data_IF_743874309558
#
_entry.id   IF_743874309558
#
_cell.length_a   1.000
_cell.length_b   1.000
_cell.length_c   1.000
_cell.angle_alpha   90.00
_cell.angle_beta   90.00
_cell.angle_gamma   90.00
#
_symmetry.space_group_name_H-M   'P 1'
#
loop_
_entity.id
_entity.type
_entity.pdbx_description
1 polymer ?
#
# COMPACT_ATOMS: atom_id res chain seq x y z
N UNK A 1 -15.65 16.51 77.35
CA UNK A 1 -15.47 17.59 76.29
C UNK A 1 -14.81 16.34 75.35
N UNK A 2 -15.88 15.49 74.30
CA UNK A 2 -14.86 14.33 73.54
C UNK A 2 -14.73 15.21 72.78
N UNK A 3 -13.67 14.70 72.22
CA UNK A 3 -13.25 14.92 70.28
C UNK A 3 -13.12 13.67 69.98
N UNK A 4 -13.98 13.69 68.47
CA UNK A 4 -13.84 12.56 67.14
C UNK A 4 -12.64 13.36 66.33
N UNK A 5 -12.41 11.66 66.28
CA UNK A 5 -11.18 11.88 65.31
C UNK A 5 -11.99 11.55 64.06
N UNK A 6 -12.07 12.32 63.17
CA UNK A 6 -12.39 11.83 61.96
C UNK A 6 -11.30 11.23 60.84
N UNK A 7 -11.13 9.66 60.46
CA UNK A 7 -10.48 9.44 59.31
C UNK A 7 -10.71 9.85 57.88
N UNK A 8 -9.93 10.26 57.03
CA UNK A 8 -10.36 10.39 56.07
C UNK A 8 -9.37 9.35 54.95
N UNK A 9 -10.59 8.39 54.34
CA UNK A 9 -9.77 7.53 53.65
C UNK A 9 -9.64 8.47 52.03
N UNK A 10 -8.99 8.67 50.99
CA UNK A 10 -8.55 9.51 50.10
C UNK A 10 -8.22 8.30 49.21
N UNK A 11 -9.37 7.49 48.26
CA UNK A 11 -8.97 6.90 47.47
C UNK A 11 -8.56 7.45 46.32
N UNK A 12 -7.49 6.71 45.70
CA UNK A 12 -6.62 7.12 44.34
C UNK A 12 -6.92 6.36 43.33
N UNK A 13 -7.54 7.47 42.62
CA UNK A 13 -8.39 7.31 40.98
C UNK A 13 -7.25 7.17 40.37
N UNK A 14 -6.93 6.26 39.85
CA UNK A 14 -5.84 5.66 38.90
C UNK A 14 -6.46 6.62 37.81
N UNK A 15 -5.90 7.72 37.91
CA UNK A 15 -6.26 7.75 35.54
C UNK A 15 -5.18 7.18 34.93
N UNK A 16 -5.94 6.68 34.17
CA UNK A 16 -6.18 5.80 33.06
C UNK A 16 -5.17 6.59 31.83
N UNK A 17 -4.20 6.29 31.65
CA UNK A 17 -3.33 6.84 31.06
C UNK A 17 -4.33 7.26 29.38
N UNK A 18 -4.70 7.67 29.03
CA UNK A 18 -5.06 7.56 27.65
C UNK A 18 -4.01 7.52 26.40
N UNK A 19 -3.83 6.93 25.73
CA UNK A 19 -2.72 6.23 24.76
C UNK A 19 -2.90 7.61 23.66
N UNK A 20 -2.01 8.17 23.80
CA UNK A 20 -2.13 9.72 23.10
C UNK A 20 -1.81 8.91 21.14
N UNK A 21 -2.87 9.30 20.69
CA UNK A 21 -2.59 8.88 18.64
C UNK A 21 -1.17 8.80 18.45
N UNK A 22 -0.99 8.12 17.90
CA UNK A 22 0.50 8.02 17.00
C UNK A 22 0.55 9.03 16.62
N UNK A 23 1.85 10.09 17.01
CA UNK A 23 2.22 10.64 15.73
C UNK A 23 2.55 10.94 14.57
N UNK A 24 2.38 11.01 13.58
CA UNK A 24 2.95 11.00 12.12
C UNK A 24 4.09 11.10 12.10
N UNK A 25 5.04 10.65 11.05
CA UNK A 25 6.50 11.25 11.19
C UNK A 25 6.68 11.65 10.09
N UNK A 26 7.75 13.46 10.03
CA UNK A 26 7.62 14.43 9.55
C UNK A 26 7.48 14.19 7.73
N UNK A 27 6.85 15.09 7.50
CA UNK A 27 6.38 15.09 6.17
C UNK A 27 8.15 15.04 4.94
N UNK A 28 9.12 15.27 5.83
CA UNK A 28 10.10 15.38 5.01
C UNK A 28 11.04 14.32 5.46
N UNK A 29 10.44 13.06 6.29
CA UNK A 29 11.25 11.66 6.79
C UNK A 29 11.60 10.78 5.40
N UNK A 30 10.53 11.03 4.44
CA UNK A 30 10.55 10.32 3.02
C UNK A 30 11.28 11.05 2.47
N UNK A 31 12.51 10.30 1.33
CA UNK A 31 13.19 10.98 0.45
C UNK A 31 12.40 11.81 -0.51
N UNK A 32 13.01 12.60 -1.32
CA UNK A 32 12.24 13.85 -2.20
C UNK A 32 12.50 12.76 -3.43
N UNK A 33 11.27 12.34 -3.21
CA UNK A 33 11.60 11.22 -5.61
C UNK A 33 11.47 12.09 -6.23
N UNK A 34 11.73 13.47 -6.78
CA UNK A 34 11.41 14.35 -7.04
C UNK A 34 12.91 14.02 -8.23
N UNK A 35 13.97 14.00 -6.70
CA UNK A 35 15.65 13.74 -7.24
C UNK A 35 15.80 12.33 -7.39
N UNK A 36 15.40 11.32 -7.21
CA UNK A 36 15.41 9.85 -6.64
C UNK A 36 15.00 9.10 -8.34
N UNK A 37 13.46 9.58 -8.98
CA UNK A 37 13.02 9.15 -9.78
C UNK A 37 13.55 9.46 -10.99
N UNK A 38 13.19 8.97 -12.49
CA UNK A 38 13.34 9.39 -13.46
C UNK A 38 12.83 10.19 -14.04
N UNK A 39 12.61 11.18 -15.05
CA UNK A 39 11.57 11.47 -15.50
C UNK A 39 10.44 10.68 -16.36
N UNK A 40 8.88 10.97 -16.39
CA UNK A 40 7.98 10.06 -16.82
C UNK A 40 8.45 9.99 -18.41
N UNK A 41 8.04 9.03 -19.75
CA UNK A 41 7.99 8.55 -20.72
C UNK A 41 7.94 9.96 -21.54
N UNK A 42 8.43 10.63 -22.31
CA UNK A 42 8.25 11.48 -23.72
C UNK A 42 7.54 11.55 -24.46
N UNK A 43 6.51 12.32 -24.86
CA UNK A 43 5.64 11.55 -25.68
C UNK A 43 5.99 11.29 -27.09
N UNK A 44 5.87 10.58 -27.67
CA UNK A 44 6.14 10.05 -29.19
C UNK A 44 7.81 8.82 -28.54
N UNK A 45 8.22 8.47 -27.36
CA UNK A 45 9.23 8.42 -27.49
C UNK A 45 8.82 6.52 -27.21
N UNK A 46 9.78 5.91 -27.57
CA UNK A 46 9.62 4.49 -27.53
C UNK A 46 8.94 3.69 -26.09
N UNK A 47 9.03 4.13 -25.26
CA UNK A 47 8.68 3.97 -24.04
C UNK A 47 7.31 4.61 -23.46
N UNK A 48 7.06 5.77 -24.41
CA UNK A 48 5.63 5.96 -24.25
C UNK A 48 4.61 5.15 -25.65
N UNK A 49 5.05 4.99 -26.42
CA UNK A 49 4.64 3.49 -27.33
C UNK A 49 4.26 2.46 -26.81
N UNK A 50 5.15 2.29 -25.32
CA UNK A 50 5.20 0.90 -24.94
C UNK A 50 4.11 1.13 -23.57
N UNK A 51 3.93 2.09 -23.12
CA UNK A 51 2.76 2.36 -22.53
C UNK A 51 1.35 2.51 -22.91
N UNK A 52 1.25 2.78 -24.11
CA UNK A 52 0.24 3.30 -25.37
C UNK A 52 -0.43 1.51 -25.21
N UNK A 53 0.58 0.94 -25.99
CA UNK A 53 -0.03 -0.69 -26.44
C UNK A 53 -0.16 -1.34 -25.20
N UNK A 54 0.32 -1.25 -24.06
CA UNK A 54 0.07 -1.74 -22.67
C UNK A 54 -1.45 -1.28 -22.19
N UNK A 55 -1.73 0.04 -22.46
CA UNK A 55 -2.86 0.42 -22.00
C UNK A 55 -4.26 0.07 -22.94
N UNK A 56 -3.96 -0.06 -24.26
CA UNK A 56 -4.39 -0.97 -25.22
C UNK A 56 -5.18 -2.20 -25.07
N UNK A 57 -4.13 -3.30 -24.71
CA UNK A 57 -3.99 -4.20 -24.88
C UNK A 57 -4.48 -4.85 -23.48
N UNK A 58 -4.64 -3.98 -22.47
CA UNK A 58 -5.24 -4.58 -21.50
C UNK A 58 -6.58 -4.75 -21.09
N UNK A 59 -7.36 -3.58 -22.00
CA UNK A 59 -8.80 -3.20 -21.50
C UNK A 59 -9.60 -4.33 -22.69
N UNK A 60 -8.90 -5.45 -23.03
CA UNK A 60 -9.55 -6.59 -23.30
C UNK A 60 -9.60 -7.70 -21.95
N UNK A 61 -9.03 -7.17 -20.98
CA UNK A 61 -9.02 -7.98 -19.39
C UNK A 61 -10.58 -7.46 -19.11
N UNK A 62 -11.42 -6.72 -19.68
CA UNK A 62 -12.22 -6.28 -19.32
C UNK A 62 -13.32 -7.23 -18.80
N UNK A 63 -14.45 -7.57 -18.40
CA UNK A 63 -14.83 -8.49 -17.55
C UNK A 63 -14.22 -10.05 -17.04
N UNK A 64 -13.06 -10.35 -16.95
CA UNK A 64 -12.60 -11.65 -16.50
C UNK A 64 -12.11 -11.40 -15.25
N UNK A 65 -11.50 -12.73 -14.49
CA UNK A 65 -10.99 -12.56 -13.09
C UNK A 65 -9.82 -11.41 -12.86
N UNK A 66 -9.17 -10.90 -13.32
CA UNK A 66 -7.79 -10.05 -13.93
C UNK A 66 -8.33 -9.17 -13.48
N UNK A 67 -9.71 -8.82 -14.18
CA UNK A 67 -9.94 -7.13 -14.31
C UNK A 67 -10.78 -7.22 -12.86
N UNK A 68 -11.30 -8.38 -12.04
CA UNK A 68 -12.14 -7.97 -11.22
C UNK A 68 -11.37 -8.10 -9.57
N UNK A 69 -10.25 -9.02 -10.01
CA UNK A 69 -8.97 -8.70 -8.98
C UNK A 69 -8.26 -6.83 -8.86
N UNK A 70 -8.00 -6.69 -9.95
CA UNK A 70 -7.79 -4.97 -10.47
C UNK A 70 -8.92 -3.80 -9.92
N UNK A 71 -10.08 -4.38 -9.91
CA UNK A 71 -11.12 -3.54 -9.09
C UNK A 71 -10.71 -3.59 -7.56
N UNK A 72 -10.72 -4.65 -6.91
CA UNK A 72 -10.69 -4.90 -5.60
C UNK A 72 -8.72 -4.23 -4.99
N UNK A 73 -8.31 -4.47 -5.89
CA UNK A 73 -6.54 -3.65 -5.64
C UNK A 73 -6.61 -2.01 -5.74
N UNK A 74 -7.79 -1.92 -5.79
CA UNK A 74 -8.18 0.02 -5.84
C UNK A 74 -8.46 0.15 -5.03
N UNK A 75 -8.61 -0.52 -3.82
CA UNK A 75 -9.05 -0.43 -2.05
C UNK A 75 -8.17 -0.35 -1.35
N UNK A 76 -7.65 0.83 -0.82
CA UNK A 76 -6.91 1.02 0.17
C UNK A 76 -7.07 1.59 1.62
N UNK A 77 -8.42 1.04 1.96
CA UNK A 77 -8.79 0.78 3.31
C UNK A 77 -7.68 -0.05 4.22
N UNK A 78 -7.27 0.65 5.36
CA UNK A 78 -6.18 -0.62 5.75
C UNK A 78 -6.37 -1.74 6.34
N UNK A 79 -7.13 -1.97 6.77
CA UNK A 79 -7.32 -3.63 6.62
C UNK A 79 -7.54 -4.03 5.26
N UNK A 80 -8.39 -3.61 4.37
CA UNK A 80 -8.62 -4.39 3.32
C UNK A 80 -7.41 -4.78 2.83
N UNK A 81 -6.63 -3.35 2.46
CA UNK A 81 -4.71 -3.69 1.99
C UNK A 81 -4.11 -4.47 2.82
N UNK A 82 -4.28 -4.57 4.04
CA UNK A 82 -3.59 -5.94 4.34
C UNK A 82 -3.93 -7.05 4.19
N UNK A 83 -5.33 -7.25 4.28
CA UNK A 83 -5.70 -8.71 4.13
C UNK A 83 -5.84 -9.10 2.69
N UNK A 84 -5.12 -8.23 1.66
CA UNK A 84 -5.30 -8.40 0.46
C UNK A 84 -3.87 -9.36 0.16
N UNK A 85 -3.25 -9.44 1.45
CA UNK A 85 -1.32 -10.41 0.99
C UNK A 85 -1.86 -11.71 2.03
N UNK A 86 -3.25 -11.78 2.08
CA UNK A 86 -3.37 -13.22 3.07
C UNK A 86 -3.45 -14.28 2.25
N UNK A 87 -3.02 -14.33 0.84
CA UNK A 87 -2.91 -15.48 -0.03
C UNK A 87 -1.75 -15.72 0.21
N UNK A 88 -0.24 -14.54 -0.03
CA UNK A 88 0.93 -14.92 -0.14
C UNK A 88 1.51 -15.14 1.39
N UNK A 89 0.76 -15.49 2.14
CA UNK A 89 0.95 -16.15 3.70
C UNK A 89 0.35 -17.37 3.91
N UNK A 90 -0.71 -17.43 3.49
CA UNK A 90 -1.82 -18.87 3.31
C UNK A 90 -2.13 -18.86 4.49
N UNK A 91 -2.71 -17.63 5.18
CA UNK A 91 -3.72 -17.13 6.20
C UNK A 91 -4.30 -16.12 6.11
N UNK A 92 -5.44 -15.91 6.98
CA UNK A 92 -6.40 -14.67 6.89
C UNK A 92 -5.46 -13.50 7.84
N UNK A 93 -5.19 -12.70 7.15
CA UNK A 93 -4.22 -11.47 8.37
C UNK A 93 -5.63 -10.57 8.50
N UNK A 94 -5.35 -10.37 10.09
CA UNK A 94 -6.70 -9.19 10.21
C UNK A 94 -5.89 -8.59 11.22
N UNK A 95 -6.16 -7.12 10.54
CA UNK A 95 -5.19 -5.91 11.08
C UNK A 95 -6.22 -5.46 12.45
N UNK A 96 -7.46 -6.09 12.85
CA UNK A 96 -7.76 -5.32 14.03
C UNK A 96 -7.82 -6.17 15.16
N UNK A 97 -6.54 -7.46 14.70
CA UNK A 97 -5.77 -7.72 15.72
C UNK A 97 -4.28 -7.72 15.66
N UNK A 98 -3.79 -6.60 15.07
CA UNK A 98 -2.15 -6.15 14.60
C UNK A 98 -2.56 -4.56 15.40
N UNK A 99 -2.56 -3.95 16.54
CA UNK A 99 -2.68 -2.47 16.61
C UNK A 99 -1.24 -2.03 16.76
N UNK A 100 -0.62 -2.41 16.66
CA UNK A 100 0.86 -2.00 16.24
C UNK A 100 1.21 -2.21 15.38
N UNK A 101 1.10 -3.08 14.46
CA UNK A 101 1.15 -2.83 12.90
C UNK A 101 -0.14 -1.19 12.49
N UNK A 102 -1.27 -1.23 12.48
CA UNK A 102 -1.52 0.02 12.84
C UNK A 102 -1.47 1.25 12.85
N UNK A 103 -0.74 1.19 13.92
CA UNK A 103 0.41 2.13 14.76
C UNK A 103 1.38 2.41 13.78
N UNK A 104 2.01 1.14 12.95
CA UNK A 104 3.23 1.92 12.06
C UNK A 104 2.23 2.25 10.68
N UNK A 105 1.49 1.88 10.15
CA UNK A 105 0.57 2.39 9.05
C UNK A 105 0.50 3.76 9.40
N UNK A 106 -0.35 3.74 10.37
CA UNK A 106 -0.67 5.31 10.53
C UNK A 106 0.72 6.63 10.70
N UNK A 107 1.72 6.12 10.92
CA UNK A 107 2.80 6.72 11.01
C UNK A 107 3.53 7.18 9.99
N UNK A 108 3.70 6.07 8.93
CA UNK A 108 4.35 5.93 7.81
C UNK A 108 3.20 6.70 6.75
N UNK A 109 1.76 6.60 6.67
CA UNK A 109 1.39 7.10 5.68
C UNK A 109 1.65 8.41 4.80
N UNK A 110 1.32 9.63 6.30
CA UNK A 110 1.06 11.19 5.48
C UNK A 110 2.70 11.71 4.87
N UNK A 111 3.81 10.73 5.77
CA UNK A 111 5.14 11.22 4.69
C UNK A 111 5.28 10.70 3.30
N UNK A 112 4.45 9.37 3.41
CA UNK A 112 4.41 8.69 1.69
C UNK A 112 3.65 9.52 0.79
N UNK A 113 2.54 10.05 1.33
CA UNK A 113 1.28 10.50 0.37
C UNK A 113 1.75 11.91 -0.07
N UNK A 114 3.02 12.93 1.00
CA UNK A 114 3.21 13.72 0.99
C UNK A 114 4.39 13.83 -0.19
N UNK A 115 4.79 13.00 0.16
CA UNK A 115 6.58 12.90 -0.78
C UNK A 115 5.66 12.38 -2.61
N UNK A 116 5.21 11.51 -2.29
CA UNK A 116 4.17 11.04 -3.90
C UNK A 116 3.49 12.41 -4.38
N UNK A 117 2.65 12.83 -3.62
CA UNK A 117 2.03 14.22 -4.07
C UNK A 117 3.34 15.11 -4.60
N UNK A 118 4.48 15.60 -4.21
CA UNK A 118 4.95 16.86 -4.87
C UNK A 118 5.72 16.40 -6.24
N UNK A 119 5.69 14.93 -6.42
CA UNK A 119 6.35 14.12 -7.41
C UNK A 119 5.12 14.63 -8.55
N UNK A 120 3.89 14.23 -7.90
CA UNK A 120 2.90 13.98 -8.94
C UNK A 120 2.54 15.97 -9.48
N UNK A 121 2.73 16.64 -8.38
CA UNK A 121 2.35 17.81 -8.47
C UNK A 121 3.76 18.72 -9.55
N UNK A 122 5.15 18.32 -9.16
CA UNK A 122 6.19 18.33 -10.39
C UNK A 122 5.83 18.15 -11.80
N UNK A 123 5.60 16.90 -11.96
CA UNK A 123 5.24 15.94 -13.57
C UNK A 123 3.80 15.91 -14.30
N UNK A 124 2.94 16.45 -13.41
CA UNK A 124 1.73 16.86 -13.93
C UNK A 124 1.03 15.92 -15.10
N UNK A 125 1.60 14.53 -14.98
CA UNK A 125 1.52 13.53 -16.01
C UNK A 125 -0.16 13.05 -16.23
N UNK A 126 -0.21 13.18 -17.51
CA UNK A 126 -1.67 12.94 -17.79
C UNK A 126 -2.08 11.56 -17.95
N UNK A 127 -3.31 11.08 -17.20
CA UNK A 127 -3.54 9.63 -16.99
C UNK A 127 -4.25 8.81 -18.45
N UNK A 128 -3.77 7.94 -18.47
CA UNK A 128 -4.11 7.24 -19.86
C UNK A 128 -5.59 6.96 -20.41
N UNK A 129 -6.62 6.98 -19.18
CA UNK A 129 -8.27 7.09 -19.60
C UNK A 129 -8.38 8.70 -20.19
N UNK A 130 -7.42 9.48 -20.24
CA UNK A 130 -8.01 11.11 -20.03
C UNK A 130 -8.32 11.27 -21.92
N UNK A 131 -9.19 11.57 -22.69
CA UNK A 131 -9.34 11.87 -24.06
C UNK A 131 -9.92 10.31 -24.41
N UNK A 132 -10.19 9.62 -24.09
CA UNK A 132 -10.50 8.86 -24.91
C UNK A 132 -12.15 7.72 -24.12
N UNK A 133 -12.53 7.62 -24.44
CA UNK A 133 -13.81 6.33 -24.67
C UNK A 133 -13.68 4.88 -23.53
N UNK A 134 -12.51 4.02 -23.28
CA UNK A 134 -11.74 3.06 -23.70
C UNK A 134 -12.20 2.93 -22.12
N UNK A 135 -12.94 1.30 -21.47
CA UNK A 135 -13.34 1.11 -19.80
C UNK A 135 -11.92 1.37 -19.38
N UNK A 136 -12.16 1.85 -17.94
CA UNK A 136 -11.88 1.54 -16.72
C UNK A 136 -12.51 1.08 -15.74
N UNK A 137 -11.67 0.55 -14.96
CA UNK A 137 -11.91 -0.58 -13.99
C UNK A 137 -12.58 -0.04 -12.38
N UNK A 138 -12.12 1.90 -12.44
CA UNK A 138 -12.43 2.18 -10.80
C UNK A 138 -13.56 3.62 -11.49
N UNK A 139 -14.07 4.65 -10.52
CA UNK A 139 -14.66 5.29 -11.03
C UNK A 139 -13.37 6.74 -11.50
N UNK A 140 -13.39 7.47 -12.28
CA UNK A 140 -12.59 8.59 -12.51
C UNK A 140 -12.33 10.03 -11.56
N UNK A 141 -13.55 10.00 -10.88
CA UNK A 141 -13.55 11.28 -9.71
C UNK A 141 -12.80 10.66 -8.53
N UNK A 142 -11.87 12.01 -8.60
CA UNK A 142 -10.94 12.11 -7.41
C UNK A 142 -9.96 11.53 -7.78
N UNK A 143 -9.24 11.25 -8.94
CA UNK A 143 -8.29 10.71 -9.40
C UNK A 143 -6.91 11.60 -9.98
N UNK A 144 -7.36 12.40 -10.25
CA UNK A 144 -6.76 13.99 -10.49
C UNK A 144 -6.11 13.65 -12.21
N UNK A 145 -7.09 13.95 -12.93
CA UNK A 145 -6.44 14.06 -14.35
C UNK A 145 -5.17 13.93 -14.92
N UNK A 146 -4.14 15.16 -14.33
CA UNK A 146 -2.87 15.31 -14.31
C UNK A 146 -2.08 14.34 -13.35
N UNK A 147 -2.19 13.85 -12.73
CA UNK A 147 -1.45 13.36 -11.14
C UNK A 147 -1.25 11.47 -11.73
N UNK A 148 -0.93 11.10 -13.15
CA UNK A 148 -0.49 10.23 -13.28
C UNK A 148 0.72 9.80 -12.39
N UNK A 149 1.97 10.36 -12.77
CA UNK A 149 3.55 9.84 -12.54
C UNK A 149 3.89 10.54 -11.00
N UNK A 150 4.33 9.48 -10.35
CA UNK A 150 4.60 7.97 -9.87
C UNK A 150 2.92 7.52 -9.50
N UNK A 151 2.41 6.36 -10.30
CA UNK A 151 1.36 5.99 -9.36
C UNK A 151 1.22 5.41 -8.06
N UNK A 152 0.63 6.41 -6.74
CA UNK A 152 0.24 6.77 -5.31
C UNK A 152 -0.05 5.56 -5.28
N UNK A 153 -1.19 4.52 -5.48
CA UNK A 153 -1.49 3.40 -5.46
C UNK A 153 -0.86 2.31 -5.57
N UNK A 154 0.06 2.51 -6.25
CA UNK A 154 1.39 1.50 -6.69
C UNK A 154 2.49 1.20 -5.49
N UNK A 155 2.64 2.80 -5.32
CA UNK A 155 3.70 3.25 -4.26
C UNK A 155 2.89 2.46 -2.72
N UNK A 156 1.30 2.95 -2.60
CA UNK A 156 1.15 2.12 -1.40
C UNK A 156 0.76 0.61 -1.08
N UNK A 157 0.44 -0.11 -1.93
CA UNK A 157 0.71 -1.20 -1.95
C UNK A 157 1.71 -2.31 -2.72
N UNK A 158 3.27 -2.10 -3.08
CA UNK A 158 4.48 -2.02 -2.77
C UNK A 158 4.87 -1.83 -1.19
N UNK A 159 4.34 -0.99 -1.15
CA UNK A 159 4.97 0.25 0.42
C UNK A 159 4.69 -1.23 1.88
N UNK A 160 3.25 -1.03 1.52
CA UNK A 160 2.52 -2.60 2.29
C UNK A 160 3.28 -3.89 2.31
N UNK A 161 3.65 -3.83 0.87
CA UNK A 161 4.28 -5.58 0.88
C UNK A 161 5.64 -5.81 1.47
N UNK A 162 6.66 -4.35 1.20
CA UNK A 162 7.68 -3.87 1.60
C UNK A 162 7.81 -4.22 3.32
N UNK A 163 6.77 -3.07 4.15
CA UNK A 163 6.70 -3.39 5.22
C UNK A 163 6.39 -4.88 5.77
N UNK A 164 5.44 -5.31 5.10
CA UNK A 164 5.24 -7.05 5.80
C UNK A 164 6.31 -8.06 4.86
N UNK A 165 7.08 -7.82 4.23
CA UNK A 165 8.13 -8.88 3.87
C UNK A 165 9.24 -8.44 5.13
N UNK A 166 9.45 -7.19 5.41
CA UNK A 166 10.29 -6.88 6.59
C UNK A 166 9.83 -7.34 7.90
N UNK A 167 8.35 -7.62 8.07
CA UNK A 167 7.88 -8.07 9.61
C UNK A 167 7.84 -9.67 9.50
N UNK A 168 7.59 -10.21 8.11
CA UNK A 168 7.32 -11.57 7.92
C UNK A 168 8.47 -12.15 6.82
N UNK A 169 9.73 -12.21 7.38
CA UNK A 169 11.16 -12.11 5.93
C UNK A 169 10.61 -13.96 5.59
N UNK A 170 10.12 -14.76 6.32
CA UNK A 170 9.99 -16.28 5.94
C UNK A 170 8.75 -16.20 4.38
N UNK A 171 7.99 -15.16 4.55
CA UNK A 171 6.55 -15.00 3.86
C UNK A 171 7.05 -14.52 2.15
N UNK A 172 8.84 -13.68 3.08
CA UNK A 172 8.68 -12.15 1.89
C UNK A 172 8.60 -12.49 0.45
N UNK A 173 9.10 -13.54 -0.31
CA UNK A 173 8.94 -13.58 -2.17
C UNK A 173 7.62 -13.23 -2.03
N UNK A 174 6.85 -14.66 -1.65
CA UNK A 174 5.09 -14.42 -2.11
C UNK A 174 4.66 -12.59 -1.59
N UNK A 175 4.83 -12.39 -0.50
CA UNK A 175 4.13 -10.72 -0.37
C UNK A 175 4.84 -10.14 -1.57
N UNK A 176 6.09 -10.11 -1.97
CA UNK A 176 6.51 -8.96 -3.01
C UNK A 176 5.92 -9.54 -3.81
N UNK A 177 6.03 -10.46 -4.41
CA UNK A 177 5.30 -10.92 -5.57
C UNK A 177 3.82 -10.21 -5.80
N UNK A 178 3.14 -10.55 -4.75
CA UNK A 178 1.92 -9.92 -4.41
C UNK A 178 1.97 -8.32 -4.74
N UNK A 179 2.62 -7.87 -3.98
CA UNK A 179 3.11 -6.49 -4.48
C UNK A 179 2.97 -5.59 -5.53
N UNK A 180 3.88 -6.26 -6.52
CA UNK A 180 3.84 -6.88 -7.79
C UNK A 180 2.60 -6.41 -8.56
N UNK A 181 1.92 -7.52 -8.20
CA UNK A 181 0.76 -7.71 -8.78
C UNK A 181 -0.18 -6.74 -9.04
N UNK A 182 -0.05 -6.33 -7.44
CA UNK A 182 -1.21 -5.47 -6.98
C UNK A 182 -0.74 -3.99 -7.90
N UNK A 183 0.23 -3.49 -7.91
CA UNK A 183 0.89 -2.25 -8.67
C UNK A 183 0.07 -2.77 -10.08
N UNK A 184 0.49 -3.54 -10.87
CA UNK A 184 0.19 -3.92 -12.13
C UNK A 184 -1.26 -4.15 -12.50
N UNK A 185 -2.24 -4.32 -11.00
CA UNK A 185 -3.68 -3.81 -11.06
C UNK A 185 -3.96 -2.65 -11.70
N UNK A 186 -3.30 -1.59 -11.46
CA UNK A 186 -3.25 -0.14 -11.85
C UNK A 186 -3.31 -0.03 -13.12
N UNK A 187 -2.58 -0.60 -14.36
CA UNK A 187 -1.92 -0.42 -15.07
C UNK A 187 -3.65 -1.33 -15.99
N UNK A 188 -4.15 -2.72 -14.82
CA UNK A 188 -4.89 -3.27 -15.93
C UNK A 188 -6.52 -2.58 -15.61
N UNK A 189 -6.62 -1.93 -14.67
CA UNK A 189 -7.60 -0.53 -14.05
C UNK A 189 -7.58 0.44 -15.59
N UNK A 190 -6.32 0.88 -16.12
CA UNK A 190 -6.00 1.95 -17.17
C UNK A 190 -6.48 3.44 -16.64
N UNK A 191 -5.74 3.19 -15.01
CA UNK A 191 -5.83 4.45 -14.37
C UNK A 191 -4.73 5.58 -14.17
N UNK A 192 -3.15 4.51 -14.82
CA UNK A 192 -2.08 4.41 -14.71
C UNK A 192 -1.27 3.88 -15.85
N UNK A 193 -0.23 4.64 -16.49
CA UNK A 193 0.56 4.32 -17.43
C UNK A 193 1.47 2.79 -16.93
N UNK A 194 2.18 1.85 -17.67
CA UNK A 194 2.99 0.72 -17.56
C UNK A 194 4.29 1.78 -16.44
N UNK A 195 5.16 2.76 -17.28
CA UNK A 195 6.12 3.07 -16.34
C UNK A 195 5.33 4.02 -15.18
N UNK A 196 4.32 4.23 -15.19
CA UNK A 196 4.00 5.02 -13.97
C UNK A 196 4.02 4.21 -12.68
N UNK A 197 3.79 2.72 -12.99
CA UNK A 197 3.65 1.55 -11.97
C UNK A 197 5.05 1.04 -11.63
N UNK A 198 5.34 1.17 -12.69
CA UNK A 198 7.19 0.85 -12.48
C UNK A 198 8.10 1.99 -11.53
N UNK A 199 7.68 3.08 -12.04
CA UNK A 199 8.22 4.33 -10.97
C UNK A 199 7.40 4.42 -9.49
N UNK A 200 6.14 3.73 -9.62
CA UNK A 200 5.90 3.61 -8.13
C UNK A 200 6.24 2.78 -7.42
N UNK A 201 6.80 1.40 -7.78
CA UNK A 201 7.57 0.40 -7.29
C UNK A 201 8.86 0.88 -6.72
N UNK A 202 10.01 1.61 -7.60
CA UNK A 202 11.00 2.47 -7.20
C UNK A 202 10.96 3.47 -6.28
N UNK A 203 9.58 4.04 -6.31
CA UNK A 203 9.23 5.26 -4.99
C UNK A 203 8.86 4.76 -3.87
N UNK A 204 8.18 3.44 -3.73
CA UNK A 204 7.93 2.45 -2.38
C UNK A 204 8.92 2.33 -1.75
N UNK A 205 9.78 1.65 -2.51
CA UNK A 205 11.20 1.41 -2.17
C UNK A 205 11.75 1.64 -1.16
N UNK A 206 12.56 3.27 -2.64
CA UNK A 206 12.91 4.29 -1.88
C UNK A 206 12.51 4.93 -0.61
N UNK A 207 11.34 5.42 -0.52
CA UNK A 207 10.53 5.86 0.86
C UNK A 207 10.96 5.11 1.73
N UNK A 208 10.96 3.51 1.78
CA UNK A 208 10.60 2.03 2.71
C UNK A 208 12.02 2.47 3.32
N UNK A 209 12.54 2.02 2.56
CA UNK A 209 13.88 1.81 2.90
C UNK A 209 14.61 2.70 4.20
N UNK A 210 14.18 4.22 3.87
CA UNK A 210 14.13 5.25 5.07
C UNK A 210 13.41 5.07 5.77
N UNK A 211 12.35 4.75 5.55
CA UNK A 211 11.14 4.75 7.26
C UNK A 211 10.89 3.80 7.76
N UNK A 212 11.40 2.68 7.43
CA UNK A 212 12.01 1.44 8.29
C UNK A 212 12.79 1.53 8.82
N UNK A 213 13.78 2.43 8.86
CA UNK A 213 15.04 2.68 9.06
C UNK A 213 14.63 3.67 10.93
N UNK A 214 13.39 3.77 11.10
CA UNK A 214 13.48 5.31 11.60
C UNK A 214 13.09 4.79 12.88
N UNK A 215 14.40 4.79 14.25
CA UNK A 215 13.99 4.62 15.70
C UNK A 215 13.05 5.21 16.02
N UNK A 216 12.10 6.34 15.75
CA UNK A 216 10.90 5.63 16.20
C UNK A 216 9.47 4.84 15.57
N UNK A 217 9.70 4.02 15.04
CA UNK A 217 8.81 3.07 15.17
C UNK A 217 9.67 1.89 15.25
N UNK A 218 10.86 1.90 15.70
CA UNK A 218 11.35 -0.03 15.86
C UNK A 218 10.64 -0.58 16.97
N UNK A 219 10.28 0.04 18.29
CA UNK A 219 9.49 -0.72 18.79
C UNK A 219 8.33 -1.24 18.31
N UNK A 220 7.51 -0.11 17.39
CA UNK A 220 5.96 -0.75 17.25
C UNK A 220 6.28 -1.93 16.09
N UNK A 221 7.69 -1.75 15.40
CA UNK A 221 7.79 -2.82 13.95
C UNK A 221 7.66 -3.81 14.99
N UNK A 222 8.62 -4.16 15.95
CA UNK A 222 9.04 -4.99 16.61
C UNK A 222 7.77 -6.28 17.49
N UNK A 223 6.69 -5.09 17.98
CA UNK A 223 5.21 -5.52 18.11
C UNK A 223 4.63 -6.04 17.27
N UNK A 224 4.61 -4.99 16.11
CA UNK A 224 4.14 -5.70 14.98
C UNK A 224 4.15 -7.17 14.66
N UNK A 225 5.91 -7.56 14.76
CA UNK A 225 6.31 -8.89 14.07
C UNK A 225 5.49 -9.78 15.05
N UNK A 226 5.58 -9.32 16.36
CA UNK A 226 4.85 -10.30 17.14
C UNK A 226 3.79 -10.70 17.19
N UNK A 227 2.71 -9.62 16.12
CA UNK A 227 0.92 -9.50 16.36
C UNK A 227 1.32 -10.78 15.10
N UNK A 228 1.64 -10.52 13.96
CA UNK A 228 1.69 -11.06 13.00
C UNK A 228 2.49 -12.62 13.22
N UNK A 229 3.14 -12.78 13.78
CA UNK A 229 3.42 -14.33 14.12
C UNK A 229 2.47 -14.98 14.88
N UNK A 230 1.93 -14.31 15.95
CA UNK A 230 0.52 -14.66 16.38
C UNK A 230 -0.96 -15.02 15.82
N UNK A 231 -0.81 -14.48 14.41
CA UNK A 231 -1.89 -14.90 13.65
C UNK A 231 -1.57 -15.85 13.15
N UNK A 232 -0.39 -16.10 12.71
CA UNK A 232 0.17 -17.04 11.84
C UNK A 232 0.24 -18.44 13.15
N UNK A 233 0.28 -18.46 14.27
CA UNK A 233 0.23 -19.77 15.22
C UNK A 233 -1.30 -19.90 15.29
N UNK A 234 -1.89 -18.84 15.57
CA UNK A 234 -3.80 -19.37 15.73
C UNK A 234 -4.05 -18.62 14.29
N UNK A 235 -4.54 -19.37 13.33
CA UNK A 235 -4.86 -18.55 12.20
C UNK A 235 -6.45 -18.43 12.55
N UNK A 236 -7.35 -17.26 11.78
CA UNK A 236 -8.28 -16.76 11.75
C UNK A 236 -8.99 -17.15 10.33
N UNK A 237 -8.97 -18.60 9.85
CA UNK A 237 -8.86 -19.44 9.07
C UNK A 237 -7.85 -19.13 7.50
N UNK A 238 -8.63 -19.70 6.38
CA UNK A 238 -7.99 -19.90 5.11
C UNK A 238 -8.03 -18.97 4.57
N UNK A 239 -7.14 -18.13 3.50
CA UNK A 239 -7.39 -17.34 2.33
C UNK A 239 -8.54 -17.86 1.92
N UNK A 240 -9.63 -16.69 1.05
CA UNK A 240 -10.42 -17.62 -0.22
C UNK A 240 -9.58 -18.38 -1.29
N UNK A 241 -9.86 -19.01 -1.47
CA UNK A 241 -8.75 -20.14 -2.48
C UNK A 241 -8.91 -19.67 -4.47
N UNK A 242 -10.04 -19.28 -4.52
CA UNK A 242 -10.50 -19.06 -5.25
C UNK A 242 -9.97 -17.77 -5.61
N UNK A 243 -9.22 -16.71 -4.86
CA UNK A 243 -9.19 -15.44 -4.99
C UNK A 243 -7.87 -15.65 -5.21
N UNK A 244 -6.70 -16.61 -4.27
CA UNK A 244 -5.18 -16.89 -4.28
C UNK A 244 -5.15 -17.59 -5.56
N UNK A 245 -5.99 -18.00 -6.57
CA UNK A 245 -5.83 -18.87 -7.67
C UNK A 245 -5.86 -17.69 -8.57
N UNK A 246 -6.66 -16.51 -8.65
CA UNK A 246 -6.65 -15.23 -9.47
C UNK A 246 -5.40 -14.75 -9.50
N UNK A 247 -4.80 -14.52 -7.70
CA UNK A 247 -3.95 -13.59 -8.11
C UNK A 247 -2.29 -14.41 -8.29
N UNK A 248 -2.04 -15.92 -8.03
CA UNK A 248 -1.63 -16.87 -8.80
C UNK A 248 -1.33 -16.72 -10.31
N UNK A 249 -2.43 -16.54 -11.06
CA UNK A 249 -2.56 -16.44 -12.67
C UNK A 249 -2.22 -15.30 -12.94
N UNK A 250 -2.35 -14.05 -12.21
CA UNK A 250 -1.96 -12.44 -12.34
C UNK A 250 -0.30 -12.89 -12.25
N UNK A 251 0.07 -13.25 -11.06
CA UNK A 251 1.21 -13.50 -11.29
C UNK A 251 2.46 -13.64 -11.94
N UNK A 252 1.57 -15.13 -12.30
CA UNK A 252 2.29 -15.82 -13.26
C UNK A 252 2.30 -15.00 -15.34
N UNK A 253 1.00 -14.02 -14.98
CA UNK A 253 0.77 -13.08 -16.14
C UNK A 253 1.42 -12.23 -16.06
N UNK A 254 2.03 -11.73 -15.76
CA UNK A 254 2.38 -10.07 -15.70
C UNK A 254 2.14 -9.56 -17.01
N UNK A 255 1.33 -8.29 -16.83
CA UNK A 255 1.28 -7.06 -17.74
C UNK A 255 2.43 -6.06 -18.14
N UNK A 256 3.67 -6.08 -17.13
CA UNK A 256 4.99 -5.22 -17.42
C UNK A 256 5.42 -6.13 -18.96
N UNK A 257 5.52 -7.30 -18.38
CA UNK A 257 6.55 -8.69 -19.65
C UNK A 257 5.35 -8.90 -21.04
N UNK A 258 4.29 -8.59 -20.86
CA UNK A 258 3.36 -8.70 -22.22
C UNK A 258 3.34 -8.19 -23.33
N UNK A 259 4.41 -9.19 -24.30
CA UNK A 259 4.50 -8.52 -25.98
C UNK A 259 3.36 -8.53 -26.66
#
# INVERSE_FOLDING_TARGET
>A
MSGVAAVLLAGSVSAGAAFAAPQPLPDSAAPDARIVLPPPPVPGSAAQQDDDRVFHATRALKGTPRWDLAVRDADLEPAHLVADFSCAVGHTLDLTKAPHLQTVLARLEPATIHRTSEVKDFWHRTRPFVGTSLPICTPFKGLGLHSSYPSGHTTAGFGMALLLAHLMPEHATAILQRGRVFGESRVVCGVHWKSDVQAGYLNASTEMDTLLADPAIQDDLAAAKQELEAQLATPNGAPDAGECKVEADAAAHSVLSAQ
#
